data_IF_631751763415
#
_entry.id   IF_631751763415
#
_cell.length_a   1.000
_cell.length_b   1.000
_cell.length_c   1.000
_cell.angle_alpha   90.00
_cell.angle_beta   90.00
_cell.angle_gamma   90.00
#
_symmetry.space_group_name_H-M   'P 1'
#
loop_
_entity.id
_entity.type
_entity.pdbx_description
1 polymer ?
#
# COMPACT_ATOMS: atom_id res chain seq x y z
N UNK A 1 -2.27 -19.79 0.30
CA UNK A 1 -1.21 -19.36 -0.84
C UNK A 1 -1.10 -17.59 -0.37
N UNK A 2 -0.15 -17.15 -0.69
CA UNK A 2 0.11 -15.25 0.01
C UNK A 2 -0.73 -15.02 -1.23
N UNK A 3 -1.58 -13.85 -0.80
CA UNK A 3 -2.58 -13.39 -1.96
C UNK A 3 -1.84 -11.61 -2.46
N UNK A 4 -0.02 -11.46 -1.93
CA UNK A 4 0.22 -10.06 -2.12
C UNK A 4 1.85 -10.41 -2.55
N UNK A 5 1.90 -9.41 -3.42
CA UNK A 5 3.46 -9.79 -4.29
C UNK A 5 4.58 -9.95 -3.51
N UNK A 6 5.17 -11.22 -3.71
CA UNK A 6 6.34 -11.59 -2.77
C UNK A 6 7.59 -11.04 -3.10
N UNK A 7 8.51 -10.36 -1.96
CA UNK A 7 9.72 -10.00 -2.04
C UNK A 7 10.70 -10.25 -3.17
N UNK A 8 11.13 -9.67 -3.84
CA UNK A 8 12.25 -9.84 -4.83
C UNK A 8 13.95 -9.41 -4.68
N UNK A 9 13.62 -8.82 -3.57
CA UNK A 9 14.90 -8.72 -2.89
C UNK A 9 15.33 -9.19 -1.20
N UNK A 10 16.15 -8.13 -0.68
CA UNK A 10 16.76 -8.37 0.73
C UNK A 10 15.48 -7.94 1.27
N UNK A 11 14.09 -8.18 1.53
CA UNK A 11 13.54 -7.40 2.07
C UNK A 11 12.52 -8.39 2.69
N UNK A 12 11.48 -7.81 3.75
CA UNK A 12 10.43 -8.84 4.00
C UNK A 12 9.30 -7.57 3.57
N UNK A 13 7.98 -8.63 3.14
CA UNK A 13 6.72 -7.68 2.73
C UNK A 13 5.70 -7.05 4.07
N UNK A 14 6.42 -7.59 5.42
CA UNK A 14 6.29 -7.01 6.83
C UNK A 14 7.03 -7.40 7.54
N UNK A 15 7.38 -6.94 8.93
CA UNK A 15 7.61 -7.38 10.24
C UNK A 15 6.77 -6.94 11.41
N UNK A 16 6.74 -8.17 12.04
CA UNK A 16 6.16 -7.48 13.04
C UNK A 16 7.08 -7.15 14.50
N UNK A 17 6.88 -5.81 15.14
CA UNK A 17 7.76 -5.45 16.63
C UNK A 17 6.79 -5.27 17.27
N UNK A 18 6.54 -5.03 18.71
CA UNK A 18 6.60 -4.62 20.00
C UNK A 18 4.84 -4.43 19.77
N UNK A 19 3.72 -5.61 18.91
CA UNK A 19 2.65 -5.39 18.79
C UNK A 19 2.65 -4.33 17.22
N UNK A 20 3.26 -3.95 16.50
CA UNK A 20 3.52 -3.22 15.42
C UNK A 20 3.25 -4.02 14.13
N UNK A 21 2.66 -4.07 12.83
CA UNK A 21 2.86 -4.51 11.81
C UNK A 21 3.63 -3.59 11.06
N UNK A 22 5.01 -3.62 10.35
CA UNK A 22 5.29 -2.59 9.50
C UNK A 22 5.58 -3.43 7.96
N UNK A 23 4.58 -2.89 7.45
CA UNK A 23 4.10 -3.33 6.13
C UNK A 23 5.47 -2.26 4.85
N UNK A 24 6.10 -2.78 4.38
CA UNK A 24 7.36 -2.34 3.48
C UNK A 24 6.34 -1.75 2.22
N UNK A 25 6.79 -0.72 1.49
CA UNK A 25 5.83 -0.11 0.23
C UNK A 25 5.34 -1.27 -0.81
N UNK A 26 4.12 -1.27 -0.81
CA UNK A 26 3.02 -1.70 -1.91
C UNK A 26 3.17 -1.35 -3.26
N UNK A 27 3.54 -2.18 -4.05
CA UNK A 27 3.38 -1.46 -5.31
C UNK A 27 2.16 -1.73 -5.87
N UNK A 28 1.74 -1.36 -7.31
CA UNK A 28 0.47 -1.98 -7.70
C UNK A 28 0.34 -3.34 -8.29
N UNK A 29 1.51 -3.98 -7.84
CA UNK A 29 1.71 -5.60 -8.67
C UNK A 29 0.60 -6.53 -8.42
N UNK A 30 -0.10 -6.98 -9.15
CA UNK A 30 -0.89 -8.17 -9.00
C UNK A 30 -0.19 -9.22 -8.54
N UNK A 31 -0.48 -10.25 -7.46
CA UNK A 31 0.35 -10.86 -7.05
C UNK A 31 0.19 -12.12 -7.90
N UNK A 32 -0.51 -12.35 -8.62
CA UNK A 32 -0.30 -13.51 -9.94
C UNK A 32 0.35 -13.86 -10.65
N UNK A 33 0.20 -12.59 -11.10
CA UNK A 33 1.45 -12.04 -12.37
C UNK A 33 2.39 -11.88 -12.15
N UNK A 34 2.47 -11.24 -11.20
CA UNK A 34 3.81 -10.41 -10.74
C UNK A 34 4.14 -9.34 -11.43
N UNK A 35 3.58 -8.55 -12.40
CA UNK A 35 3.30 -7.06 -13.17
C UNK A 35 2.46 -6.29 -12.76
N UNK A 36 2.65 -5.12 -12.95
CA UNK A 36 1.80 -4.15 -12.73
C UNK A 36 1.26 -4.02 -14.41
N UNK A 37 -0.05 -4.55 -14.31
CA UNK A 37 -1.21 -4.56 -14.83
C UNK A 37 -2.40 -3.07 -15.42
N UNK A 38 -2.21 -2.59 -14.18
CA UNK A 38 -3.30 -1.49 -13.96
C UNK A 38 -2.31 -0.18 -15.36
N UNK A 39 -2.59 0.32 -15.93
CA UNK A 39 -2.66 1.56 -16.73
C UNK A 39 -2.85 3.35 -16.12
N UNK A 40 -3.66 2.94 -15.00
CA UNK A 40 -3.96 4.65 -14.12
C UNK A 40 -3.50 4.56 -12.91
N UNK A 41 -3.10 6.10 -12.17
CA UNK A 41 -3.39 6.00 -10.84
C UNK A 41 -4.43 5.31 -9.91
N UNK A 42 -5.85 5.27 -10.43
CA UNK A 42 -7.23 4.90 -9.48
C UNK A 42 -6.92 3.36 -9.51
N UNK A 43 -6.50 2.62 -10.63
CA UNK A 43 -6.34 1.14 -10.30
C UNK A 43 -4.88 0.52 -10.03
N UNK A 44 -4.21 1.34 -9.83
CA UNK A 44 -2.97 0.94 -9.60
C UNK A 44 -3.04 1.38 -7.54
N UNK A 45 -3.62 2.77 -7.01
CA UNK A 45 -4.13 2.76 -5.63
C UNK A 45 -4.88 1.94 -5.40
N UNK A 46 -5.46 1.43 -6.44
CA UNK A 46 -6.39 0.20 -6.01
C UNK A 46 -5.85 -1.21 -5.79
N UNK A 47 -4.69 -1.32 -6.39
CA UNK A 47 -3.85 -2.75 -6.46
C UNK A 47 -3.29 -2.57 -5.29
N UNK A 48 -2.15 -1.88 -5.55
CA UNK A 48 -1.46 -1.55 -3.73
C UNK A 48 -2.55 -1.59 -2.88
N UNK A 49 -3.40 -1.01 -2.37
CA UNK A 49 -4.50 -1.10 -1.33
C UNK A 49 -4.66 -2.43 -1.15
N UNK A 50 -5.12 -3.55 -1.82
CA UNK A 50 -5.43 -4.64 -2.35
C UNK A 50 -4.46 -5.41 -1.43
N UNK A 51 -3.06 -5.15 -2.01
CA UNK A 51 -1.97 -6.12 -1.64
C UNK A 51 -1.94 -5.68 0.11
N UNK A 52 -1.90 -4.18 0.34
CA UNK A 52 -1.87 -4.07 2.08
C UNK A 52 -2.98 -4.92 2.44
N UNK A 53 -3.72 -4.74 2.04
CA UNK A 53 -5.36 -5.79 2.36
C UNK A 53 -5.15 -7.02 2.95
N UNK A 54 -4.73 -8.08 1.78
CA UNK A 54 -4.23 -9.35 1.94
C UNK A 54 -2.85 -9.45 2.82
N UNK A 55 -1.94 -8.79 3.27
CA UNK A 55 -1.40 -8.27 4.53
C UNK A 55 -1.59 -8.39 5.44
N UNK A 56 -2.19 -7.06 5.63
CA UNK A 56 -3.01 -7.12 7.14
C UNK A 56 -4.27 -8.14 7.60
N UNK A 57 -4.58 -8.90 6.13
CA UNK A 57 -6.15 -10.37 6.65
C UNK A 57 -5.02 -11.22 6.94
N UNK A 58 -3.62 -11.36 6.66
CA UNK A 58 -3.03 -12.68 6.77
C UNK A 58 -2.28 -12.46 8.39
N UNK A 59 -2.01 -11.58 8.78
CA UNK A 59 -1.77 -11.04 10.27
C UNK A 59 -3.36 -10.44 11.24
N UNK A 60 -4.67 -11.20 10.86
CA UNK A 60 -5.61 -10.91 11.57
C UNK A 60 -6.10 -9.25 11.64
N UNK A 61 -5.51 -8.16 10.99
CA UNK A 61 -5.71 -7.15 10.73
C UNK A 61 -6.76 -6.35 9.85
N UNK A 62 -7.29 -5.12 10.00
CA UNK A 62 -8.07 -4.30 8.91
C UNK A 62 -7.69 -3.20 8.38
N UNK A 63 -8.01 -2.75 8.05
CA UNK A 63 -7.48 -1.07 7.62
C UNK A 63 -7.89 -0.54 8.88
N UNK A 64 -8.78 -0.46 9.92
CA UNK A 64 -8.92 0.11 11.27
C UNK A 64 -7.62 -0.32 11.97
N UNK A 65 -7.15 -1.15 11.67
CA UNK A 65 -5.21 -1.17 12.48
C UNK A 65 -4.45 -0.17 12.04
N UNK A 66 -4.49 0.24 10.72
CA UNK A 66 -3.82 1.03 10.15
C UNK A 66 -3.55 2.40 10.80
N UNK A 67 -2.38 2.67 11.41
CA UNK A 67 -2.27 4.20 12.48
C UNK A 67 -1.57 5.26 11.25
N UNK A 68 -0.61 4.87 10.57
CA UNK A 68 0.26 5.79 9.55
C UNK A 68 0.41 4.32 8.11
N UNK A 69 0.19 5.81 7.16
CA UNK A 69 0.45 5.40 5.92
C UNK A 69 1.32 6.70 5.21
N UNK A 70 2.53 6.39 4.36
CA UNK A 70 3.36 6.84 3.67
C UNK A 70 2.83 6.67 2.12
N UNK A 71 2.13 7.68 1.24
CA UNK A 71 2.10 7.26 -0.02
C UNK A 71 2.98 7.85 -0.59
N UNK A 72 3.52 7.38 -1.81
CA UNK A 72 4.53 7.82 -3.02
C UNK A 72 3.82 8.18 -4.03
N UNK A 73 3.77 9.07 -4.82
CA UNK A 73 3.04 9.53 -5.77
C UNK A 73 4.36 9.18 -7.07
N UNK A 74 4.26 8.86 -8.36
CA UNK A 74 5.05 10.01 -9.58
C UNK A 74 4.47 11.04 -10.12
N UNK A 75 3.58 11.68 -9.86
CA UNK A 75 3.03 12.91 -9.92
C UNK A 75 2.02 12.99 -9.24
N UNK A 76 1.94 14.42 -8.08
CA UNK A 76 1.37 15.13 -7.72
C UNK A 76 0.00 15.24 -7.95
N UNK A 77 0.15 15.79 -9.38
CA UNK A 77 -1.30 15.98 -10.36
C UNK A 77 -2.47 14.89 -10.04
N UNK A 78 -1.84 13.87 -9.65
CA UNK A 78 -2.64 12.86 -9.99
C UNK A 78 -3.38 12.57 -8.32
N UNK A 79 -2.93 13.29 -7.19
CA UNK A 79 -3.32 13.60 -6.06
C UNK A 79 -5.40 13.26 -5.67
N UNK A 80 -5.74 13.75 -6.33
CA UNK A 80 -7.39 13.80 -6.57
C UNK A 80 -7.53 12.28 -6.73
N UNK A 81 -6.94 12.34 -7.87
CA UNK A 81 -7.58 10.81 -8.47
C UNK A 81 -7.17 9.34 -7.32
N UNK A 82 -5.96 9.61 -7.04
CA UNK A 82 -5.44 8.58 -5.69
C UNK A 82 -6.54 8.68 -4.42
N UNK A 83 -6.71 9.95 -3.89
CA UNK A 83 -7.51 10.18 -3.60
C UNK A 83 -8.66 9.40 -2.73
N UNK A 84 -9.42 9.46 -4.38
CA UNK A 84 -10.52 8.92 -4.40
C UNK A 84 -11.29 7.60 -4.07
N UNK A 85 -10.07 6.69 -4.85
CA UNK A 85 -9.40 5.41 -4.38
C UNK A 85 -9.27 5.25 -2.88
N UNK A 86 -8.31 6.03 -2.78
CA UNK A 86 -7.78 5.51 -1.01
C UNK A 86 -8.72 6.03 0.25
N UNK A 87 -9.65 7.14 -0.01
CA UNK A 87 -10.84 7.01 0.96
C UNK A 87 -11.78 6.20 1.06
N UNK A 88 -11.79 5.35 -0.11
CA UNK A 88 -13.09 4.07 0.14
C UNK A 88 -12.41 2.93 0.87
N UNK A 89 -11.00 2.90 1.06
CA UNK A 89 -10.58 1.72 2.24
C UNK A 89 -10.22 2.09 3.88
N UNK A 90 -10.75 3.61 3.52
CA UNK A 90 -10.15 3.92 5.60
C UNK A 90 -11.33 4.97 5.81
N UNK A 91 -11.76 4.14 7.05
CA UNK A 91 -13.05 5.56 7.65
C UNK A 91 -12.04 5.80 8.97
N UNK A 92 -13.11 7.05 9.55
CA UNK A 92 -12.48 7.73 10.40
C UNK A 92 -12.64 6.82 11.93
N UNK A 93 -11.95 7.07 12.72
CA UNK A 93 -10.63 7.88 12.85
C UNK A 93 -9.55 7.26 11.29
N UNK A 94 -8.98 8.50 10.46
CA UNK A 94 -8.39 8.01 9.95
C UNK A 94 -6.76 7.57 10.12
N UNK A 95 -5.51 6.88 9.48
CA UNK A 95 -4.64 7.13 9.72
C UNK A 95 -3.92 8.49 9.74
N UNK A 96 -2.93 8.34 10.32
CA UNK A 96 -1.73 9.65 10.34
C UNK A 96 -1.79 9.33 8.40
N UNK A 97 -1.15 10.61 7.79
CA UNK A 97 -0.83 10.88 6.55
C UNK A 97 0.45 11.53 6.09
N UNK A 98 1.12 10.83 5.33
CA UNK A 98 2.43 12.06 4.09
C UNK A 98 2.34 10.92 2.86
N UNK A 99 1.80 12.15 1.97
CA UNK A 99 1.64 12.20 0.90
C UNK A 99 2.14 12.88 -0.54
N UNK A 100 3.14 12.88 -0.68
CA UNK A 100 4.31 13.17 -1.43
C UNK A 100 4.63 12.90 -3.25
N UNK A 101 4.89 13.16 -4.18
CA UNK A 101 5.58 13.00 -5.41
C UNK A 101 7.04 12.68 -5.04
N UNK A 102 7.55 11.68 -5.58
CA UNK A 102 8.91 11.61 -5.91
C UNK A 102 9.21 11.34 -7.21
N UNK A 103 10.49 11.43 -7.49
CA UNK A 103 11.08 11.30 -8.81
C UNK A 103 10.49 10.22 -9.63
N UNK A 104 11.00 8.93 -9.02
CA UNK A 104 10.55 7.56 -9.60
C UNK A 104 10.47 6.62 -8.54
N UNK A 105 9.48 5.64 -9.14
CA UNK A 105 9.06 4.34 -8.47
C UNK A 105 9.52 3.65 -9.12
N UNK A 106 9.88 2.01 -8.40
CA UNK A 106 9.92 0.73 -9.04
C UNK A 106 9.21 0.42 -10.12
N UNK A 107 10.16 -0.10 -11.02
CA UNK A 107 9.04 -0.97 -11.65
C UNK A 107 7.91 0.35 -12.83
N UNK A 108 8.45 1.61 -12.52
CA UNK A 108 7.43 2.70 -13.47
C UNK A 108 6.06 2.74 -12.85
N UNK A 109 6.01 2.29 -11.63
CA UNK A 109 4.72 2.12 -10.66
C UNK A 109 4.37 3.91 -10.86
N UNK A 110 3.22 4.28 -10.84
CA UNK A 110 2.48 5.23 -10.29
C UNK A 110 2.31 6.13 -8.48
N UNK A 111 2.37 4.98 -8.02
CA UNK A 111 1.87 5.09 -6.83
C UNK A 111 2.66 3.98 -5.93
N UNK A 112 3.33 3.92 -4.70
CA UNK A 112 3.42 3.12 -3.95
C UNK A 112 3.15 3.76 -2.13
N UNK A 113 2.96 2.53 -1.39
CA UNK A 113 2.09 3.04 -0.11
C UNK A 113 2.38 2.29 0.86
N UNK A 114 3.54 2.39 1.64
CA UNK A 114 4.09 1.85 3.17
C UNK A 114 2.84 2.16 3.96
N UNK A 115 2.48 0.99 4.91
CA UNK A 115 1.96 0.96 6.36
C UNK A 115 2.52 0.65 7.60
N UNK A 116 2.31 1.32 8.76
CA UNK A 116 2.39 0.93 10.19
C UNK A 116 0.82 0.29 10.86
N UNK A 117 0.47 -0.41 11.00
CA UNK A 117 -0.56 -1.27 11.50
C UNK A 117 -0.27 -1.06 13.17
N UNK A 118 -1.28 -1.16 14.16
CA UNK A 118 -1.02 -1.84 15.72
C UNK A 118 -2.02 -2.44 16.03
N UNK A 119 -1.63 -3.88 16.28
CA UNK A 119 -2.21 -4.67 16.71
C UNK A 119 -2.73 -4.02 18.25
N UNK A 120 -4.27 -4.76 18.56
CA UNK A 120 -4.88 -3.80 19.50
C UNK A 120 -4.71 -4.67 20.98
#
# INVERSE_FOLDING_TARGET
MSNYPKAIGPYSAYREANGFLFISGQLPINPESGEIEAKDIKEQTKQSLLNIEAILKENNLCFDNVIKTTCFLANINDFVNFNEIYSSFFKAPYPARSAFAVKDLPKNALVEIEVIAAKG
#
